data_IF_618061552063
#
_entry.id   IF_618061552063
#
_cell.length_a   1.000
_cell.length_b   1.000
_cell.length_c   1.000
_cell.angle_alpha   90.00
_cell.angle_beta   90.00
_cell.angle_gamma   90.00
#
_symmetry.space_group_name_H-M   'P 1'
#
loop_
_entity.id
_entity.type
_entity.pdbx_description
1 polymer ?
#
# COMPACT_ATOMS: atom_id res chain seq x y z
N UNK A 1 -26.85 7.52 -15.26
CA UNK A 1 -25.42 8.42 -15.73
C UNK A 1 -24.39 7.13 -14.95
N UNK A 2 -22.98 7.68 -15.73
CA UNK A 2 -22.13 6.67 -15.32
C UNK A 2 -20.99 8.16 -14.72
N UNK A 3 -20.49 6.84 -13.35
CA UNK A 3 -20.41 8.13 -12.19
C UNK A 3 -19.01 8.13 -12.08
N UNK A 4 -18.36 9.63 -12.53
CA UNK A 4 -17.05 9.93 -12.98
C UNK A 4 -16.11 9.95 -11.71
N UNK A 5 -14.80 10.28 -11.60
CA UNK A 5 -13.36 10.79 -11.09
C UNK A 5 -13.82 11.77 -10.57
N UNK A 6 -14.34 13.15 -11.24
CA UNK A 6 -15.04 13.83 -10.48
C UNK A 6 -16.11 13.87 -9.43
N UNK A 7 -17.26 12.78 -9.94
CA UNK A 7 -18.06 13.09 -8.55
C UNK A 7 -17.98 12.48 -7.71
N UNK A 8 -16.55 11.83 -7.51
CA UNK A 8 -16.41 11.32 -6.03
C UNK A 8 -15.53 12.15 -5.67
N UNK A 9 -14.14 13.05 -6.79
CA UNK A 9 -13.77 14.27 -5.87
C UNK A 9 -14.62 15.18 -4.67
N UNK A 10 -15.94 15.47 -5.85
CA UNK A 10 -16.67 16.24 -5.20
C UNK A 10 -17.49 16.01 -3.74
N UNK A 11 -17.57 14.58 -4.00
CA UNK A 11 -18.54 13.87 -2.74
C UNK A 11 -17.04 14.02 -1.35
N UNK A 12 -16.20 13.93 -1.69
CA UNK A 12 -14.66 13.79 -1.03
C UNK A 12 -14.92 15.29 -0.26
N UNK A 13 -14.92 16.00 -1.19
CA UNK A 13 -14.67 17.93 -0.69
C UNK A 13 -15.85 18.42 0.06
N UNK A 14 -17.37 17.72 -0.31
CA UNK A 14 -18.10 17.90 0.81
C UNK A 14 -18.33 17.44 2.00
N UNK A 15 -17.60 16.52 2.49
CA UNK A 15 -17.62 15.68 3.73
C UNK A 15 -18.80 14.52 3.50
N UNK A 16 -19.37 14.02 2.28
CA UNK A 16 -20.22 12.87 2.26
C UNK A 16 -19.80 11.70 2.28
N UNK A 17 -20.31 11.21 2.95
CA UNK A 17 -19.71 10.11 3.37
C UNK A 17 -20.76 8.62 2.47
N UNK A 18 -21.93 8.68 2.66
CA UNK A 18 -22.82 8.30 2.23
C UNK A 18 -22.74 8.56 0.56
N UNK A 19 -22.66 9.39 0.09
CA UNK A 19 -22.12 9.67 -1.44
C UNK A 19 -20.76 8.99 -1.76
N UNK A 20 -20.02 9.37 -1.41
CA UNK A 20 -18.49 8.82 -1.35
C UNK A 20 -18.40 7.41 -1.55
N UNK A 21 -19.46 6.74 -0.28
CA UNK A 21 -19.05 5.28 -0.32
C UNK A 21 -20.46 4.45 -1.25
N UNK A 22 -21.62 5.31 -1.57
CA UNK A 22 -22.47 4.70 -2.75
C UNK A 22 -21.95 5.20 -4.30
N UNK A 23 -20.89 5.85 -4.47
CA UNK A 23 -19.94 5.67 -5.73
C UNK A 23 -19.37 4.28 -5.81
N UNK A 24 -18.27 4.54 -5.05
CA UNK A 24 -16.98 3.19 -4.63
C UNK A 24 -18.52 1.60 -4.80
N UNK A 25 -19.16 1.66 -4.31
CA UNK A 25 -20.41 0.72 -4.22
C UNK A 25 -20.73 0.50 -5.62
N UNK A 26 -21.39 1.21 -6.56
CA UNK A 26 -21.87 0.84 -7.75
C UNK A 26 -20.95 1.00 -8.59
N UNK A 27 -19.39 1.49 -8.59
CA UNK A 27 -17.91 1.01 -9.39
C UNK A 27 -18.24 -0.91 -8.88
N UNK A 28 -18.42 -1.18 -7.95
CA UNK A 28 -17.88 -2.38 -7.31
C UNK A 28 -19.13 -3.25 -8.20
N UNK A 29 -19.81 -2.95 -8.22
CA UNK A 29 -20.96 -3.75 -9.31
C UNK A 29 -20.33 -4.33 -10.86
N UNK A 30 -18.99 -3.87 -11.08
CA UNK A 30 -18.43 -3.89 -12.51
C UNK A 30 -16.85 -3.70 -12.52
N UNK A 31 -16.16 -3.76 -11.43
CA UNK A 31 -14.79 -3.29 -11.37
C UNK A 31 -14.60 -4.30 -10.17
N UNK A 32 -13.29 -4.86 -10.39
CA UNK A 32 -12.32 -5.32 -9.13
C UNK A 32 -12.31 -3.37 -8.08
N UNK A 33 -11.70 -4.34 -6.77
CA UNK A 33 -11.20 -3.40 -5.63
C UNK A 33 -10.07 -2.84 -5.90
N UNK A 34 -8.89 -3.44 -6.93
CA UNK A 34 -8.02 -3.04 -7.67
C UNK A 34 -8.39 -1.65 -8.70
N UNK A 35 -9.20 -2.41 -9.59
CA UNK A 35 -9.65 -1.04 -10.45
C UNK A 35 -9.96 -0.01 -10.04
N UNK A 36 -10.63 0.07 -8.83
CA UNK A 36 -11.15 0.76 -8.22
C UNK A 36 -10.40 1.84 -7.51
N UNK A 37 -9.37 1.46 -6.88
CA UNK A 37 -8.09 1.88 -6.35
C UNK A 37 -7.57 2.45 -7.55
N UNK A 38 -6.88 1.65 -8.49
CA UNK A 38 -6.25 2.81 -9.34
C UNK A 38 -6.54 3.67 -9.95
N UNK A 39 -8.44 3.56 -10.54
CA UNK A 39 -8.57 4.49 -11.80
C UNK A 39 -9.89 5.43 -11.05
N UNK A 40 -10.23 5.27 -9.96
CA UNK A 40 -11.20 6.21 -9.05
C UNK A 40 -10.35 6.92 -7.68
N UNK A 41 -10.20 5.92 -7.02
CA UNK A 41 -9.63 6.57 -5.53
C UNK A 41 -8.07 7.25 -6.19
N UNK A 42 -7.07 6.73 -6.34
CA UNK A 42 -6.19 7.21 -6.52
C UNK A 42 -5.90 8.55 -7.35
N UNK A 43 -6.37 8.51 -8.66
CA UNK A 43 -6.84 10.22 -9.21
C UNK A 43 -7.52 11.26 -9.20
N UNK A 44 -8.93 10.44 -8.03
CA UNK A 44 -9.46 11.82 -7.10
C UNK A 44 -8.67 12.24 -6.09
N UNK A 45 -7.38 11.65 -5.36
CA UNK A 45 -6.74 11.70 -4.29
C UNK A 45 -5.03 12.69 -4.66
N UNK A 46 -5.17 12.29 -6.08
CA UNK A 46 -4.43 13.24 -6.83
C UNK A 46 -4.39 14.63 -7.25
N UNK A 47 -5.77 14.42 -7.84
CA UNK A 47 -6.76 15.74 -8.05
C UNK A 47 -6.83 16.58 -7.16
N UNK A 48 -7.17 16.18 -5.49
CA UNK A 48 -7.65 16.87 -4.52
C UNK A 48 -5.81 17.58 -4.01
N UNK A 49 -5.14 16.62 -4.19
CA UNK A 49 -3.83 17.13 -3.97
C UNK A 49 -2.89 18.46 -4.87
N UNK A 50 -3.47 17.94 -6.46
CA UNK A 50 -3.25 19.20 -7.11
C UNK A 50 -3.65 20.32 -6.91
N UNK A 51 -5.47 20.42 -6.44
CA UNK A 51 -5.78 21.80 -6.27
C UNK A 51 -5.16 22.33 -4.81
N UNK A 52 -5.06 21.12 -3.98
CA UNK A 52 -4.63 21.88 -2.31
C UNK A 52 -3.04 22.72 -2.79
N UNK A 53 -1.63 22.44 -3.68
CA UNK A 53 -1.06 22.53 -4.04
C UNK A 53 -1.29 24.09 -4.51
N UNK A 54 -1.81 23.83 -5.36
CA UNK A 54 -2.67 25.54 -6.50
C UNK A 54 -3.44 26.80 -5.27
N UNK A 55 -3.51 25.99 -3.90
CA UNK A 55 -4.39 27.03 -3.36
C UNK A 55 -5.74 26.98 -3.87
N UNK A 56 -6.05 25.98 -4.44
CA UNK A 56 -7.76 26.13 -4.93
C UNK A 56 -8.80 25.36 -3.88
N UNK A 57 -8.11 24.92 -2.82
CA UNK A 57 -8.67 24.56 -1.78
C UNK A 57 -7.49 25.01 -0.58
N UNK A 58 -8.45 24.81 0.75
CA UNK A 58 -7.41 25.00 1.80
C UNK A 58 -6.92 23.45 2.25
N UNK A 59 -6.18 23.49 3.28
CA UNK A 59 -5.35 22.64 4.20
C UNK A 59 -6.50 21.75 4.99
N UNK A 60 -7.57 22.40 5.46
CA UNK A 60 -8.90 22.17 5.92
C UNK A 60 -9.60 20.99 4.88
N UNK A 61 -10.06 21.90 3.67
CA UNK A 61 -10.34 20.51 2.86
C UNK A 61 -9.98 19.59 2.46
N UNK A 62 -8.81 19.47 1.89
CA UNK A 62 -7.94 18.44 1.72
C UNK A 62 -7.82 17.48 2.48
N UNK A 63 -7.93 17.61 4.09
CA UNK A 63 -7.73 17.12 5.81
C UNK A 63 -9.13 16.26 5.84
N UNK A 64 -10.30 17.14 5.04
CA UNK A 64 -11.50 16.30 5.31
C UNK A 64 -12.11 15.58 3.87
N UNK A 65 -11.13 16.11 2.22
CA UNK A 65 -11.67 15.10 1.41
C UNK A 65 -10.67 13.61 1.81
N UNK A 66 -9.21 13.97 2.74
CA UNK A 66 -8.32 12.28 3.07
C UNK A 66 -9.27 11.79 4.08
N UNK A 67 -9.89 12.63 5.29
CA UNK A 67 -10.81 11.98 5.91
C UNK A 67 -12.10 10.85 5.61
N UNK A 68 -12.71 11.43 4.54
CA UNK A 68 -13.50 10.86 3.89
C UNK A 68 -13.25 9.52 2.79
N UNK A 69 -12.06 9.54 2.45
CA UNK A 69 -11.67 8.70 1.64
C UNK A 69 -11.08 7.67 2.63
N UNK A 70 -10.58 8.12 3.63
CA UNK A 70 -9.92 6.99 4.58
C UNK A 70 -11.38 6.17 5.09
N UNK A 71 -12.38 6.67 5.62
CA UNK A 71 -13.28 6.14 5.84
C UNK A 71 -14.50 5.05 4.79
N UNK A 72 -14.25 5.56 3.34
CA UNK A 72 -14.54 4.94 1.89
C UNK A 72 -13.78 3.29 2.12
N UNK A 73 -12.07 3.66 2.43
CA UNK A 73 -10.90 2.88 2.08
C UNK A 73 -11.48 1.09 3.53
N UNK A 74 -11.99 2.20 4.66
CA UNK A 74 -11.96 1.63 6.08
C UNK A 74 -13.44 0.34 5.45
N UNK A 75 -14.89 1.32 4.66
CA UNK A 75 -15.85 0.35 4.25
C UNK A 75 -15.49 -0.41 3.57
N UNK A 76 -14.55 -0.47 2.04
CA UNK A 76 -14.26 -1.81 1.74
C UNK A 76 -13.70 -2.76 2.16
N UNK A 77 -12.87 -2.44 3.34
CA UNK A 77 -11.94 -3.33 4.28
C UNK A 77 -12.63 -4.05 4.67
N UNK A 78 -13.69 -3.95 5.51
CA UNK A 78 -14.98 -4.70 6.43
C UNK A 78 -15.30 -5.45 5.76
N UNK A 79 -15.20 -5.63 4.05
CA UNK A 79 -16.29 -6.85 3.53
C UNK A 79 -15.49 -8.21 3.15
N UNK A 80 -14.17 -7.96 3.96
CA UNK A 80 -12.81 -8.89 3.48
C UNK A 80 -12.95 -9.54 5.73
N UNK A 81 -13.32 -9.05 6.12
CA UNK A 81 -13.24 -9.78 7.73
C UNK A 81 -13.69 -10.77 8.01
N UNK A 82 -14.76 -11.21 7.64
CA UNK A 82 -15.22 -12.46 7.03
C UNK A 82 -14.23 -13.38 6.97
N UNK A 83 -13.26 -12.73 6.23
CA UNK A 83 -11.98 -14.04 5.66
C UNK A 83 -10.72 -13.97 6.15
N UNK A 84 -10.47 -13.36 6.99
CA UNK A 84 -9.60 -12.79 7.97
C UNK A 84 -8.90 -14.14 8.28
N UNK A 85 -7.31 -14.28 8.24
CA UNK A 85 -6.86 -15.33 8.44
C UNK A 85 -6.44 -15.71 9.73
N UNK A 86 -6.22 -16.81 10.67
CA UNK A 86 -6.14 -17.27 11.75
C UNK A 86 -4.74 -16.66 12.40
N UNK A 87 -4.53 -15.98 13.65
CA UNK A 87 -3.61 -14.60 13.91
C UNK A 87 -2.03 -14.85 13.43
N UNK A 88 -1.20 -16.47 13.26
CA UNK A 88 -0.81 -17.14 12.86
C UNK A 88 -0.19 -17.53 11.30
N UNK A 89 -1.61 -17.31 10.80
CA UNK A 89 -1.21 -17.88 10.16
C UNK A 89 0.00 -17.17 8.44
N UNK A 90 0.36 -17.64 7.38
CA UNK A 90 0.85 -17.29 6.70
C UNK A 90 0.27 -17.04 4.98
N UNK A 91 0.90 -16.28 4.05
CA UNK A 91 1.69 -15.77 4.30
C UNK A 91 1.38 -14.51 5.11
N UNK A 92 2.24 -13.60 5.64
CA UNK A 92 2.41 -12.68 6.90
C UNK A 92 3.35 -11.42 6.20
N UNK A 93 2.40 -10.24 5.81
CA UNK A 93 2.87 -9.11 5.46
C UNK A 93 2.76 -8.04 6.58
N UNK A 94 3.91 -6.87 6.47
CA UNK A 94 4.31 -5.79 7.43
C UNK A 94 3.90 -4.67 6.46
N UNK A 95 2.95 -3.43 6.95
CA UNK A 95 2.51 -2.06 6.02
C UNK A 95 2.85 -1.08 7.04
N UNK A 96 3.75 0.02 6.94
CA UNK A 96 3.50 1.61 7.59
C UNK A 96 4.01 2.45 6.51
N UNK A 97 4.00 3.82 6.51
CA UNK A 97 4.57 5.27 6.32
C UNK A 97 5.86 5.29 7.41
N UNK A 98 7.40 5.36 6.79
CA UNK A 98 8.56 6.34 7.76
C UNK A 98 7.91 6.94 8.63
N UNK A 99 8.80 7.38 9.25
CA UNK A 99 8.77 8.11 10.35
C UNK A 99 8.37 9.62 9.70
N UNK A 100 7.31 10.51 10.47
CA UNK A 100 7.18 12.26 10.19
C UNK A 100 6.10 11.97 8.53
N UNK A 101 6.00 10.97 8.67
CA UNK A 101 5.69 10.54 7.22
C UNK A 101 3.33 10.46 7.28
N UNK A 102 2.77 11.55 6.80
CA UNK A 102 1.51 11.14 6.99
C UNK A 102 0.80 10.82 6.09
N UNK A 103 1.17 10.80 4.41
CA UNK A 103 -0.01 10.39 3.32
C UNK A 103 0.07 8.92 3.19
N UNK A 104 -0.97 8.08 3.94
CA UNK A 104 -0.99 6.74 4.05
C UNK A 104 -2.33 5.98 3.53
N UNK A 105 -3.24 6.97 3.06
CA UNK A 105 -3.98 6.62 2.06
C UNK A 105 -3.35 5.02 0.93
N UNK A 106 -2.22 5.23 0.57
CA UNK A 106 -1.91 4.62 -0.35
C UNK A 106 -1.33 3.25 0.01
N UNK A 107 -0.63 3.71 1.00
CA UNK A 107 -0.11 2.53 2.10
C UNK A 107 -1.62 1.51 2.42
N UNK A 108 -2.39 2.19 3.00
CA UNK A 108 -3.68 1.60 3.10
C UNK A 108 -4.09 0.71 2.15
N UNK A 109 -4.54 1.36 1.23
CA UNK A 109 -4.86 0.50 -0.44
C UNK A 109 -4.23 -0.79 -0.52
N UNK A 110 -2.51 -0.57 -0.39
CA UNK A 110 -2.25 -1.85 -0.43
C UNK A 110 -2.41 -2.95 0.41
N UNK A 111 -2.23 -2.88 1.73
CA UNK A 111 -2.54 -3.59 2.91
C UNK A 111 -3.95 -4.14 2.90
N UNK A 112 -5.21 -3.46 1.97
CA UNK A 112 -6.33 -4.35 1.75
C UNK A 112 -6.31 -4.76 0.58
N UNK A 113 -5.87 -4.51 -0.51
CA UNK A 113 -5.11 -5.93 -1.33
C UNK A 113 -4.54 -7.04 -0.92
N UNK A 114 -3.35 -6.82 -0.22
CA UNK A 114 -3.30 -8.04 0.34
C UNK A 114 -3.83 -8.80 1.27
N UNK A 115 -5.03 -8.24 2.08
CA UNK A 115 -6.07 -9.24 2.80
C UNK A 115 -6.92 -9.50 1.55
N UNK A 116 -7.31 -9.04 0.77
CA UNK A 116 -8.21 -9.47 -0.37
C UNK A 116 -7.28 -10.51 -0.85
N UNK A 117 -6.08 -10.77 -1.19
CA UNK A 117 -5.57 -12.06 -1.60
C UNK A 117 -4.90 -13.23 -0.34
N UNK A 118 -5.73 -12.95 0.87
CA UNK A 118 -5.69 -13.76 2.18
C UNK A 118 -4.24 -13.88 2.66
N UNK A 119 -3.49 -12.89 2.93
CA UNK A 119 -2.26 -12.69 2.95
C UNK A 119 -2.84 -12.11 4.82
N UNK A 120 -2.24 -12.62 5.92
CA UNK A 120 -2.18 -12.45 6.98
C UNK A 120 -1.15 -10.56 7.38
N UNK A 121 -2.00 -9.55 7.59
CA UNK A 121 -1.37 -8.80 7.24
C UNK A 121 -1.92 -7.45 8.39
N UNK A 122 -0.48 -6.80 8.76
CA UNK A 122 -0.70 -6.03 10.42
C UNK A 122 -0.21 -4.50 9.66
N UNK A 123 -0.92 -3.43 9.39
CA UNK A 123 -0.94 -2.03 8.63
C UNK A 123 -0.86 -1.57 10.16
N UNK A 124 0.18 -0.63 10.43
CA UNK A 124 0.85 0.81 11.38
C UNK A 124 0.42 1.92 11.14
N UNK A 125 -0.49 2.19 9.60
CA UNK A 125 -0.89 3.30 9.69
C UNK A 125 0.51 4.21 9.15
N UNK A 126 0.76 5.43 9.79
CA UNK A 126 1.41 6.33 9.52
C UNK A 126 2.75 6.97 10.28
N UNK A 127 3.39 7.60 10.32
CA UNK A 127 4.67 8.48 11.39
C UNK A 127 5.36 7.08 12.23
N UNK A 128 5.56 6.06 11.60
CA UNK A 128 6.44 4.83 13.08
C UNK A 128 7.93 5.05 12.61
N UNK A 129 8.47 5.34 13.91
CA UNK A 129 9.92 5.70 14.29
C UNK A 129 10.64 4.17 13.67
N UNK A 130 11.98 3.76 13.22
CA UNK A 130 12.46 2.90 12.97
C UNK A 130 12.32 1.64 14.25
N UNK A 131 12.84 2.17 15.11
CA UNK A 131 13.53 1.16 16.10
C UNK A 131 11.52 0.73 17.02
N UNK A 132 11.25 1.28 16.75
CA UNK A 132 9.47 0.71 17.13
C UNK A 132 8.91 -0.43 15.86
N UNK A 133 8.95 0.03 14.65
CA UNK A 133 9.00 -0.90 13.78
C UNK A 133 9.57 -2.10 13.81
N UNK A 134 10.81 -2.15 13.90
CA UNK A 134 11.91 -3.19 14.13
C UNK A 134 11.38 -4.35 15.06
N UNK A 135 11.14 -4.20 16.49
CA UNK A 135 10.44 -4.88 17.29
C UNK A 135 9.20 -5.61 16.91
N UNK A 136 8.10 -5.05 16.42
CA UNK A 136 7.33 -5.57 15.47
C UNK A 136 8.03 -6.75 14.46
N UNK A 137 8.61 -6.51 13.93
CA UNK A 137 8.98 -7.31 12.51
C UNK A 137 10.24 -8.12 12.71
N UNK A 138 11.06 -7.73 14.55
CA UNK A 138 11.57 -8.92 14.55
C UNK A 138 10.44 -10.43 15.58
N UNK A 139 9.58 -9.83 15.99
CA UNK A 139 8.59 -10.29 16.73
C UNK A 139 8.01 -11.27 16.01
N UNK A 140 7.27 -10.54 15.02
CA UNK A 140 6.32 -11.22 13.91
C UNK A 140 6.59 -11.91 12.38
N UNK A 141 7.69 -11.86 12.58
CA UNK A 141 8.54 -12.23 11.44
C UNK A 141 7.66 -12.24 9.98
N UNK A 142 6.85 -10.92 9.74
CA UNK A 142 6.37 -11.03 8.49
C UNK A 142 7.67 -11.52 7.21
N UNK A 143 6.89 -12.18 5.97
CA UNK A 143 7.34 -12.39 4.98
C UNK A 143 7.74 -11.14 4.17
N UNK A 144 6.92 -9.91 3.94
CA UNK A 144 6.69 -9.21 3.35
C UNK A 144 6.82 -7.58 3.96
N UNK A 145 7.82 -6.60 3.59
CA UNK A 145 7.87 -5.47 5.06
C UNK A 145 7.50 -4.38 3.76
N UNK A 146 6.34 -3.73 3.64
CA UNK A 146 5.49 -2.63 2.76
C UNK A 146 5.98 -1.02 3.54
N UNK A 147 7.02 -0.68 2.96
CA UNK A 147 6.69 1.02 3.09
C UNK A 147 6.59 2.11 2.16
N UNK A 148 6.04 3.12 2.92
CA UNK A 148 5.89 4.24 1.46
C UNK A 148 6.22 5.93 2.09
N UNK A 149 6.76 6.85 1.39
CA UNK A 149 7.15 8.10 1.41
C UNK A 149 6.52 8.48 0.49
N UNK A 150 6.24 9.95 0.87
CA UNK A 150 5.90 11.12 -0.27
C UNK A 150 6.50 12.29 -0.37
N UNK A 151 7.56 12.66 0.71
CA UNK A 151 8.24 13.92 0.55
C UNK A 151 9.81 13.80 0.59
N UNK A 152 9.95 14.49 -0.38
CA UNK A 152 12.11 13.75 -0.59
C UNK A 152 12.90 14.26 0.65
N UNK A 153 12.68 15.58 1.87
CA UNK A 153 13.73 15.24 2.84
C UNK A 153 13.07 14.31 3.89
N UNK A 154 12.39 13.15 3.44
CA UNK A 154 12.09 12.08 4.33
C UNK A 154 13.10 10.97 3.33
N UNK A 155 13.49 11.02 2.03
CA UNK A 155 14.24 9.72 1.60
C UNK A 155 15.36 9.55 2.63
N UNK A 156 16.13 10.43 3.13
CA UNK A 156 17.28 10.49 4.43
C UNK A 156 16.90 9.49 5.42
N UNK A 157 15.56 9.06 5.74
CA UNK A 157 14.96 8.20 6.82
C UNK A 157 14.92 6.66 5.98
N UNK A 158 14.82 6.92 4.70
CA UNK A 158 14.24 5.23 4.00
C UNK A 158 15.69 4.61 4.48
N UNK A 159 17.02 5.01 4.11
CA UNK A 159 18.01 4.57 4.37
C UNK A 159 17.86 3.92 5.66
N UNK A 160 18.23 4.15 6.81
CA UNK A 160 18.05 3.76 7.81
C UNK A 160 17.32 2.95 8.07
N UNK A 161 15.58 2.42 7.58
CA UNK A 161 15.06 1.74 7.87
C UNK A 161 15.80 0.47 6.82
N UNK A 162 15.72 0.63 5.41
CA UNK A 162 16.62 -0.20 4.73
C UNK A 162 17.75 -1.31 4.98
N UNK A 163 18.57 0.10 5.81
CA UNK A 163 20.07 -0.78 6.55
C UNK A 163 19.50 -1.61 7.94
N UNK A 164 18.28 -1.26 8.04
CA UNK A 164 18.00 -1.99 9.84
C UNK A 164 17.57 -3.17 9.03
N UNK A 165 16.84 -3.36 8.00
CA UNK A 165 16.35 -4.30 7.14
C UNK A 165 17.18 -5.55 6.83
N UNK A 166 18.33 -4.88 6.26
CA UNK A 166 19.52 -5.88 5.98
C UNK A 166 20.22 -6.27 7.00
N UNK A 167 19.70 -5.73 8.50
CA UNK A 167 20.34 -6.66 9.70
C UNK A 167 19.76 -7.91 9.64
N UNK A 168 18.45 -8.32 9.76
CA UNK A 168 17.42 -8.86 10.30
C UNK A 168 18.02 -10.68 10.02
N UNK A 169 17.63 -11.67 10.87
CA UNK A 169 18.04 -13.05 10.97
C UNK A 169 17.73 -14.18 9.83
N UNK A 170 16.38 -12.94 9.23
CA UNK A 170 16.23 -13.77 8.07
C UNK A 170 15.55 -12.79 6.93
N UNK A 171 15.54 -12.84 5.78
CA UNK A 171 15.11 -12.45 4.37
C UNK A 171 13.84 -12.01 4.37
N UNK A 172 12.97 -11.31 4.42
CA UNK A 172 11.68 -10.38 4.21
C UNK A 172 11.69 -9.85 2.70
N UNK A 173 10.85 -10.21 1.52
CA UNK A 173 10.88 -9.33 0.54
C UNK A 173 10.47 -7.53 1.25
N UNK A 174 11.15 -6.94 0.57
CA UNK A 174 10.88 -5.30 0.82
C UNK A 174 10.02 -4.64 -0.24
N UNK A 175 9.20 -4.24 -0.15
CA UNK A 175 8.72 -3.30 -1.20
C UNK A 175 8.20 -1.80 -0.79
N UNK A 176 9.07 -0.88 -1.66
CA UNK A 176 8.98 0.62 -1.21
C UNK A 176 8.29 1.61 -2.09
N UNK A 177 6.86 2.10 -1.61
CA UNK A 177 6.12 2.82 -2.76
C UNK A 177 6.29 4.45 -2.14
N UNK A 178 5.20 5.15 -3.24
CA UNK A 178 4.87 6.44 -2.69
C UNK A 178 5.21 7.39 -3.99
N UNK A 179 4.74 8.98 -3.49
CA UNK A 179 5.02 9.89 -4.74
C UNK A 179 6.10 9.94 -5.54
N UNK A 180 6.97 9.60 -4.86
CA UNK A 180 8.70 9.70 -5.41
C UNK A 180 9.17 9.09 -6.37
N UNK A 181 8.54 7.74 -5.96
CA UNK A 181 9.16 6.30 -7.28
C UNK A 181 9.39 7.05 -8.29
N UNK A 182 8.25 8.03 -9.30
CA UNK A 182 8.68 8.21 -10.25
C UNK A 182 9.47 9.47 -10.69
N UNK A 183 9.81 9.81 -9.41
CA UNK A 183 10.67 11.34 -9.59
C UNK A 183 12.36 11.00 -9.04
N UNK A 184 12.95 10.02 -8.86
CA UNK A 184 14.25 9.86 -8.19
C UNK A 184 14.68 7.99 -8.73
N UNK A 185 15.91 8.59 -9.32
CA UNK A 185 16.41 6.84 -9.22
C UNK A 185 16.43 6.13 -7.29
N UNK A 186 15.95 4.87 -7.07
CA UNK A 186 16.09 4.33 -5.89
C UNK A 186 16.53 3.27 -5.90
N UNK A 187 17.08 2.99 -7.43
CA UNK A 187 17.65 1.28 -7.95
C UNK A 187 18.90 1.05 -7.26
N UNK A 188 20.06 2.05 -6.37
CA UNK A 188 20.86 1.47 -5.75
C UNK A 188 21.15 1.82 -4.37
N UNK A 189 19.61 2.00 -3.87
CA UNK A 189 19.49 2.05 -2.22
C UNK A 189 19.04 0.98 -1.81
N UNK A 190 19.47 0.18 -0.50
CA UNK A 190 19.02 -1.15 0.01
C UNK A 190 19.60 -2.02 -0.17
N UNK A 191 19.01 -3.36 0.55
CA UNK A 191 19.45 -4.95 0.08
C UNK A 191 18.76 -5.42 -1.04
N UNK A 192 19.36 -6.48 -1.75
CA UNK A 192 19.02 -6.80 -2.91
C UNK A 192 17.72 -7.29 -2.94
N UNK A 193 17.22 -7.94 -1.81
CA UNK A 193 15.46 -8.30 -1.78
C UNK A 193 14.58 -6.69 -1.65
N UNK A 194 14.74 -5.85 -2.35
CA UNK A 194 14.22 -4.65 -2.20
C UNK A 194 13.44 -4.11 -3.77
N UNK A 195 12.61 -4.04 -3.78
CA UNK A 195 11.57 -3.63 -4.93
C UNK A 195 10.67 -2.70 -4.70
N UNK A 196 11.16 -1.45 -5.80
CA UNK A 196 10.58 -0.11 -5.85
C UNK A 196 9.30 0.06 -6.46
N UNK A 197 8.58 0.00 -6.03
CA UNK A 197 6.85 0.09 -6.35
C UNK A 197 6.51 1.14 -7.14
N UNK A 198 5.80 2.24 -8.17
CA UNK A 198 6.12 2.79 -9.27
C UNK A 198 4.01 3.34 -8.88
N UNK A 199 3.90 2.48 -8.81
CA UNK A 199 2.13 2.31 -8.67
C UNK A 199 1.60 1.09 -8.59
N UNK A 200 0.21 0.58 -8.95
CA UNK A 200 -0.81 -0.17 -8.28
C UNK A 200 -0.61 -0.96 -9.37
N UNK A 201 -0.15 -0.94 -10.43
CA UNK A 201 -0.06 -2.04 -11.67
C UNK A 201 1.05 -2.68 -11.51
N UNK A 202 2.30 -1.90 -10.95
CA UNK A 202 3.51 -2.94 -10.60
C UNK A 202 3.55 -3.15 -9.66
N UNK A 203 2.47 -3.08 -8.37
CA UNK A 203 2.05 -3.97 -7.52
C UNK A 203 1.18 -5.10 -8.13
N UNK A 204 0.41 -5.19 -8.55
CA UNK A 204 -0.17 -5.96 -9.38
C UNK A 204 0.98 -7.38 -10.29
N UNK A 205 1.81 -6.56 -11.28
CA UNK A 205 2.78 -7.36 -11.53
C UNK A 205 3.70 -8.18 -10.72
N UNK A 206 4.16 -7.38 -8.89
CA UNK A 206 4.95 -8.15 -8.16
C UNK A 206 4.21 -9.26 -7.73
N UNK A 207 2.77 -9.12 -7.24
CA UNK A 207 2.03 -10.14 -6.88
C UNK A 207 1.90 -11.43 -7.49
N UNK A 208 1.60 -10.99 -9.16
CA UNK A 208 1.63 -12.05 -10.14
C UNK A 208 2.93 -12.54 -10.16
N UNK A 209 4.15 -12.61 -10.26
CA UNK A 209 5.32 -12.92 -9.71
C UNK A 209 5.98 -13.87 -8.68
N UNK A 210 5.61 -13.19 -7.52
CA UNK A 210 5.50 -13.79 -6.26
C UNK A 210 4.17 -14.95 -6.19
N UNK A 211 3.33 -15.11 -6.63
CA UNK A 211 2.21 -16.14 -6.85
C UNK A 211 3.32 -17.20 -7.92
N UNK A 212 3.84 -16.90 -9.07
CA UNK A 212 4.85 -17.95 -9.69
C UNK A 212 5.65 -18.57 -9.36
N UNK A 213 6.71 -17.98 -8.30
CA UNK A 213 7.98 -18.39 -7.78
C UNK A 213 7.30 -19.41 -6.73
N UNK A 214 6.38 -18.81 -5.94
CA UNK A 214 5.85 -20.01 -4.88
C UNK A 214 5.85 -21.49 -5.65
N UNK A 215 5.05 -20.91 -6.48
CA UNK A 215 4.58 -22.73 -7.65
C UNK A 215 5.73 -23.32 -7.55
N UNK A 216 7.09 -22.83 -8.16
CA UNK A 216 7.69 -23.45 -8.65
C UNK A 216 8.54 -24.06 -6.85
N UNK A 217 8.44 -23.03 -6.32
CA UNK A 217 9.31 -23.55 -5.10
C UNK A 217 8.34 -24.49 -4.27
N UNK A 218 7.25 -24.72 -4.70
CA UNK A 218 6.60 -26.19 -3.89
C UNK A 218 6.85 -27.43 -4.68
N UNK A 219 6.72 -26.85 -6.29
CA UNK A 219 6.99 -27.80 -7.55
C UNK A 219 8.24 -28.13 -7.56
N UNK A 220 9.22 -27.73 -7.20
CA UNK A 220 10.97 -28.29 -7.26
C UNK A 220 10.80 -29.06 -6.46
N UNK A 221 10.95 -30.15 -6.74
CA UNK A 221 11.40 -32.30 -6.41
C UNK A 221 12.85 -31.38 -6.13
N UNK A 222 13.66 -31.97 -4.84
CA UNK A 222 14.77 -31.92 -4.15
C UNK A 222 15.96 -32.51 -5.15
N UNK A 223 15.46 -33.11 -6.42
CA UNK A 223 16.23 -34.00 -6.84
C UNK A 223 16.66 -33.74 -8.17
N UNK A 224 16.11 -31.92 -8.65
CA UNK A 224 16.67 -31.91 -10.12
C UNK A 224 17.60 -31.29 -9.76
N UNK A 225 19.29 -31.56 -9.78
CA UNK A 225 20.52 -31.27 -10.50
C UNK A 225 20.05 -30.71 -11.61
N UNK A 226 20.51 -29.70 -11.94
CA UNK A 226 20.43 -28.48 -12.90
C UNK A 226 22.06 -28.60 -13.70
N UNK A 227 22.75 -29.93 -13.81
CA UNK A 227 23.37 -29.75 -15.04
C UNK A 227 23.41 -28.84 -16.13
N UNK A 228 23.97 -27.85 -16.18
CA UNK A 228 24.51 -27.28 -17.85
C UNK A 228 24.11 -25.88 -17.43
#
# INVERSE_FOLDING_TARGET
>A
MKLTINDFTDALLEGDHAKSLSIVNKWRDNYTRFYIYNKLITPAMYEIGRRWQANEISVAQEHLATAVCDFVLTQTEHELVRYSPAPEATPKALFFTVENEHHYLGMKMVSILFREKQWNVKYYQSDLPVDHVMNEIVQWKPGVIGLSFSIVHRANGLTSYLKKFSELDYEPEILVGGRLMNQYDFSSIGPPNTTFIQNLDELNHWFNQYTENRRDDLDGDKDTTSII
#
